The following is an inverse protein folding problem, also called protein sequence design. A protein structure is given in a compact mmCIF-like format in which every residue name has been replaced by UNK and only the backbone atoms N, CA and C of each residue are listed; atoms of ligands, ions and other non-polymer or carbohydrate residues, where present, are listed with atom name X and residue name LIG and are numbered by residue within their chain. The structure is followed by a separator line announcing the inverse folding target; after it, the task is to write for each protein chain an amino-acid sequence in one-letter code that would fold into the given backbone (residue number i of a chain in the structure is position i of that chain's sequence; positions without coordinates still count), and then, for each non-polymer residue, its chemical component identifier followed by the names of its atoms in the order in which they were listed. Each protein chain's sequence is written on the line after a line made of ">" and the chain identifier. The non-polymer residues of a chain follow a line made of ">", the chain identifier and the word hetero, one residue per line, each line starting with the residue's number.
data_IF_422262868035
#
_entry.id   IF_422262868035
#
_cell.length_a   1.000
_cell.length_b   1.000
_cell.length_c   1.000
_cell.angle_alpha   90.00
_cell.angle_beta   90.00
_cell.angle_gamma   90.00
#
_symmetry.space_group_name_H-M   'P 1'
#
loop_
_entity.id
_entity.type
_entity.pdbx_description
1 polymer ?
#
# COMPACT_ATOMS: atom_id res chain seq x y z
N UNK A 1 10.42 -31.30 22.20
CA UNK A 1 11.17 -30.44 22.84
C UNK A 1 11.29 -28.82 22.60
N UNK A 2 10.54 -28.42 22.87
CA UNK A 2 9.86 -26.85 22.93
C UNK A 2 11.03 -26.00 23.58
N UNK A 3 12.23 -25.46 22.17
CA UNK A 3 13.11 -24.87 22.78
C UNK A 3 12.28 -23.18 23.19
N UNK A 4 12.44 -23.25 24.10
CA UNK A 4 11.63 -21.56 24.47
C UNK A 4 13.19 -20.68 24.49
N UNK A 5 12.49 -19.65 23.26
CA UNK A 5 13.34 -19.09 22.84
C UNK A 5 13.45 -17.93 23.76
N UNK A 6 15.19 -17.58 24.03
CA UNK A 6 15.30 -16.64 25.69
C UNK A 6 15.17 -15.64 25.57
N UNK A 7 14.50 -14.47 25.95
CA UNK A 7 14.43 -12.98 25.88
C UNK A 7 15.79 -12.49 25.27
N UNK A 8 16.00 -11.54 24.08
CA UNK A 8 17.06 -11.02 23.86
C UNK A 8 16.89 -9.74 24.37
N UNK A 9 18.13 -8.77 24.38
CA UNK A 9 17.92 -7.34 25.50
C UNK A 9 19.65 -7.12 23.69
N UNK A 10 19.23 -5.79 23.88
CA UNK A 10 20.46 -5.05 22.79
C UNK A 10 20.06 -3.49 23.26
N UNK A 11 21.58 -3.30 23.17
CA UNK A 11 21.50 -1.75 23.88
C UNK A 11 22.32 -1.14 22.58
N UNK A 12 21.90 0.17 22.52
CA UNK A 12 22.08 0.62 21.09
C UNK A 12 21.96 2.17 21.73
N UNK A 13 22.52 2.69 20.99
CA UNK A 13 22.64 4.40 21.23
C UNK A 13 22.08 5.27 20.46
N UNK A 14 21.18 5.80 21.10
CA UNK A 14 20.33 6.76 19.89
C UNK A 14 20.01 8.09 20.48
N UNK A 15 20.41 9.51 19.68
CA UNK A 15 20.40 10.63 20.12
C UNK A 15 21.39 10.79 21.32
N UNK A 16 23.06 10.30 21.34
CA UNK A 16 23.57 10.18 22.44
C UNK A 16 23.03 9.67 23.56
N UNK A 17 21.70 8.98 23.66
CA UNK A 17 21.07 8.10 24.98
C UNK A 17 21.05 6.84 24.65
N UNK A 18 21.56 5.72 25.84
CA UNK A 18 21.56 4.53 25.80
C UNK A 18 19.81 3.64 26.02
N UNK A 19 19.83 3.40 25.47
CA UNK A 19 18.53 2.73 24.86
C UNK A 19 18.63 1.13 24.84
N UNK A 20 17.98 0.73 25.80
CA UNK A 20 17.58 -0.92 26.03
C UNK A 20 16.28 -1.47 25.16
N UNK A 21 16.33 -2.28 24.00
CA UNK A 21 15.47 -2.84 23.37
C UNK A 21 15.47 -4.05 23.61
N UNK A 22 14.07 -4.92 23.84
CA UNK A 22 13.83 -5.61 24.59
C UNK A 22 13.23 -6.06 23.08
N UNK A 23 13.60 -7.71 23.05
CA UNK A 23 13.03 -8.52 21.53
C UNK A 23 12.54 -10.12 22.51
N UNK A 24 11.25 -10.45 22.36
CA UNK A 24 11.10 -11.70 22.55
C UNK A 24 11.25 -12.67 21.54
N UNK A 25 11.76 -12.52 20.56
CA UNK A 25 12.42 -13.29 19.33
C UNK A 25 14.07 -12.76 19.10
N UNK A 26 14.95 -13.60 18.81
CA UNK A 26 16.36 -13.15 18.78
C UNK A 26 16.08 -12.46 17.40
N UNK A 27 17.04 -10.90 17.18
CA UNK A 27 16.89 -10.28 15.67
C UNK A 27 17.67 -11.15 15.15
N UNK A 28 16.68 -10.80 13.97
CA UNK A 28 17.43 -11.04 12.31
C UNK A 28 18.56 -9.87 12.01
N UNK A 29 19.75 -11.00 12.48
CA UNK A 29 21.07 -9.95 12.59
C UNK A 29 20.99 -10.47 10.39
N UNK A 30 20.88 -9.55 9.84
CA UNK A 30 21.46 -9.42 8.13
C UNK A 30 23.10 -9.04 8.37
N UNK A 31 23.90 -10.40 8.29
CA UNK A 31 24.90 -9.66 8.28
C UNK A 31 25.48 -8.94 6.95
N UNK A 32 24.69 -9.07 6.13
CA UNK A 32 24.92 -7.86 4.88
C UNK A 32 24.83 -6.82 5.20
N UNK A 33 26.24 -6.29 4.77
CA UNK A 33 26.59 -5.05 4.55
C UNK A 33 25.36 -4.04 3.59
N UNK A 34 24.41 -2.69 4.49
CA UNK A 34 23.98 -2.30 3.97
C UNK A 34 24.27 -1.61 2.56
N UNK A 35 24.45 -2.38 1.30
CA UNK A 35 24.87 -2.07 0.20
C UNK A 35 23.64 -1.10 -0.47
N UNK A 36 22.97 -1.18 0.05
CA UNK A 36 21.08 -0.25 -0.75
C UNK A 36 21.00 0.45 0.78
N UNK A 37 21.36 1.55 1.27
CA UNK A 37 21.53 2.54 1.86
C UNK A 37 20.01 3.56 0.81
N UNK A 38 19.84 3.00 -0.57
CA UNK A 38 18.73 3.25 -1.23
C UNK A 38 17.43 3.38 -1.03
N UNK A 39 17.28 1.39 -0.11
CA UNK A 39 15.96 1.56 0.72
C UNK A 39 15.57 2.53 1.94
N UNK A 40 16.27 2.76 2.83
CA UNK A 40 16.18 3.70 3.54
C UNK A 40 15.42 5.60 3.20
N UNK A 41 14.38 5.10 2.34
CA UNK A 41 13.72 6.19 1.72
C UNK A 41 12.49 7.08 2.24
N UNK A 42 12.72 8.30 2.01
CA UNK A 42 11.46 9.20 2.52
C UNK A 42 11.20 9.45 1.23
N UNK A 43 9.56 9.79 1.06
CA UNK A 43 9.72 10.45 -0.28
C UNK A 43 8.15 11.15 0.21
N UNK A 44 7.58 12.26 -0.54
CA UNK A 44 5.80 12.73 -0.36
C UNK A 44 5.77 12.02 -1.37
N UNK A 45 4.71 11.45 -1.51
CA UNK A 45 4.02 11.30 -2.97
C UNK A 45 3.16 12.35 -3.36
N UNK A 46 2.91 13.37 -2.89
CA UNK A 46 2.16 14.25 -3.46
C UNK A 46 2.66 15.02 -4.07
N UNK A 47 4.43 15.21 -4.02
CA UNK A 47 5.04 15.67 -5.23
C UNK A 47 5.21 15.58 -6.77
N UNK A 48 5.28 16.65 -7.23
CA UNK A 48 5.00 16.27 -9.52
C UNK A 48 5.61 15.54 -9.65
N UNK A 49 6.36 14.91 -9.25
CA UNK A 49 7.74 13.38 -9.46
C UNK A 49 7.36 12.22 -9.46
N UNK A 50 6.37 12.01 -8.66
CA UNK A 50 5.85 10.78 -8.10
C UNK A 50 4.07 10.95 -8.66
N UNK A 51 3.65 11.66 -9.25
CA UNK A 51 2.73 11.64 -10.62
C UNK A 51 2.80 10.81 -11.81
N UNK A 52 1.72 9.85 -11.95
CA UNK A 52 1.81 8.97 -12.78
C UNK A 52 1.42 9.15 -14.67
N UNK A 53 2.15 9.15 -15.28
CA UNK A 53 2.17 9.89 -16.26
C UNK A 53 0.77 10.06 -17.05
N UNK A 54 -0.17 8.79 -17.07
CA UNK A 54 -2.02 8.76 -17.38
C UNK A 54 -2.63 9.47 -16.61
N UNK A 55 -2.09 10.72 -15.16
CA UNK A 55 -2.90 11.16 -14.54
C UNK A 55 -4.17 12.05 -14.84
N UNK A 56 -4.25 11.98 -16.02
CA UNK A 56 -5.47 13.07 -17.08
C UNK A 56 -6.09 11.99 -17.52
N UNK A 57 -5.83 10.45 -17.73
CA UNK A 57 -6.43 9.82 -18.72
C UNK A 57 -6.97 8.59 -18.08
N UNK A 58 -6.89 8.29 -16.87
CA UNK A 58 -7.94 7.63 -15.81
C UNK A 58 -7.66 5.84 -16.86
N UNK A 59 -6.95 5.71 -17.48
CA UNK A 59 -6.55 4.28 -17.93
C UNK A 59 -5.78 3.14 -17.42
N UNK A 60 -5.72 2.99 -15.94
CA UNK A 60 -5.48 2.01 -15.15
C UNK A 60 -3.51 1.96 -14.92
N UNK A 61 -3.12 2.70 -15.48
CA UNK A 61 -1.77 2.67 -15.07
C UNK A 61 -1.21 3.53 -14.17
N UNK A 62 -0.79 2.67 -12.25
CA UNK A 62 -0.27 4.25 -11.52
C UNK A 62 1.10 3.59 -11.79
N UNK A 63 1.32 4.14 -10.83
CA UNK A 63 2.64 4.91 -10.99
C UNK A 63 3.81 3.67 -9.59
N UNK A 64 4.31 3.11 -10.21
CA UNK A 64 4.99 1.78 -9.15
C UNK A 64 6.07 2.04 -8.73
N UNK A 65 6.10 2.32 -7.32
CA UNK A 65 7.50 2.56 -6.31
C UNK A 65 8.38 2.12 -6.05
N UNK A 66 7.70 0.06 -5.37
CA UNK A 66 8.21 -0.98 -4.93
C UNK A 66 7.47 -2.21 -6.02
N UNK A 67 8.68 -3.17 -6.23
CA UNK A 67 7.88 -4.07 -7.05
C UNK A 67 8.60 -5.21 -5.91
N UNK A 68 8.29 -6.70 -6.08
CA UNK A 68 8.91 -7.81 -5.70
C UNK A 68 8.02 -8.91 -6.37
N UNK A 69 8.29 -10.11 -6.04
CA UNK A 69 7.92 -11.15 -6.58
C UNK A 69 6.19 -11.33 -6.66
N UNK A 70 5.90 -10.93 -4.72
CA UNK A 70 4.84 -11.13 -3.81
C UNK A 70 4.05 -9.36 -4.60
N UNK A 71 4.72 -8.97 -3.89
CA UNK A 71 3.90 -7.32 -3.90
C UNK A 71 4.49 -6.04 -4.68
N UNK A 72 3.63 -5.25 -4.85
CA UNK A 72 3.56 -4.53 -5.84
C UNK A 72 3.43 -3.18 -4.91
N UNK A 73 3.75 -1.59 -4.71
CA UNK A 73 3.28 -1.12 -4.05
C UNK A 73 3.78 0.24 -5.37
N UNK A 74 2.10 1.09 -5.59
CA UNK A 74 1.83 2.09 -6.40
C UNK A 74 1.01 3.34 -5.62
N UNK A 75 1.73 4.37 -6.41
CA UNK A 75 1.10 5.67 -6.59
C UNK A 75 -0.09 5.77 -7.65
N UNK A 76 -1.43 5.70 -7.33
CA UNK A 76 -2.22 6.02 -8.40
C UNK A 76 -2.96 7.82 -8.04
N UNK A 77 -3.09 8.37 -9.19
CA UNK A 77 -3.55 9.59 -8.84
C UNK A 77 -4.97 9.75 -10.20
N UNK A 78 -5.92 10.58 -9.47
CA UNK A 78 -7.36 10.39 -10.47
C UNK A 78 -7.47 12.13 -10.51
N UNK A 79 -7.74 12.78 -11.66
CA UNK A 79 -8.12 14.45 -11.69
C UNK A 79 -9.59 14.46 -12.11
N UNK A 80 -9.77 14.36 -13.45
CA UNK A 80 -11.13 14.63 -14.26
C UNK A 80 -11.67 13.39 -15.05
N UNK A 81 -11.14 12.59 -15.30
CA UNK A 81 -11.42 11.13 -15.84
C UNK A 81 -12.00 9.76 -14.88
N UNK A 82 -12.81 9.38 -15.22
CA UNK A 82 -13.59 7.83 -14.77
C UNK A 82 -12.49 7.12 -15.78
N UNK A 83 -12.55 6.05 -14.94
CA UNK A 83 -12.08 4.79 -15.89
C UNK A 83 -13.41 4.25 -16.23
N UNK A 84 -12.80 4.22 -17.83
CA UNK A 84 -14.28 3.81 -18.12
C UNK A 84 -14.74 2.00 -18.75
N UNK A 85 -13.56 1.36 -18.17
CA UNK A 85 -13.61 0.19 -18.46
C UNK A 85 -13.29 -0.43 -17.48
N UNK A 86 -14.24 -1.80 -16.96
CA UNK A 86 -14.07 -2.82 -16.14
C UNK A 86 -12.54 -3.89 -16.17
N UNK A 87 -11.66 -3.67 -15.10
CA UNK A 87 -10.55 -4.75 -14.85
C UNK A 87 -10.56 -6.02 -14.08
N UNK A 88 -9.91 -6.19 -13.54
CA UNK A 88 -9.50 -7.53 -12.77
C UNK A 88 -8.12 -7.97 -12.81
N UNK A 89 -7.57 -7.84 -11.43
CA UNK A 89 -6.42 -8.88 -11.17
C UNK A 89 -6.27 -10.18 -10.79
N UNK A 90 -5.71 -10.88 -12.01
CA UNK A 90 -5.91 -12.41 -11.89
C UNK A 90 -5.34 -12.83 -10.70
N UNK A 91 -4.05 -12.15 -10.50
CA UNK A 91 -2.91 -12.67 -9.51
C UNK A 91 -2.65 -12.30 -8.49
N UNK A 92 -2.93 -11.29 -8.10
CA UNK A 92 -3.24 -10.28 -6.63
C UNK A 92 -4.35 -9.88 -6.24
N UNK A 93 -4.34 -10.21 -5.40
CA UNK A 93 -5.50 -8.84 -4.12
C UNK A 93 -5.23 -7.49 -4.29
N UNK A 94 -5.70 -6.51 -4.25
CA UNK A 94 -5.81 -5.26 -4.34
C UNK A 94 -6.06 -4.72 -2.87
N UNK A 95 -5.24 -3.97 -2.24
CA UNK A 95 -5.31 -3.00 -1.12
C UNK A 95 -5.23 -1.85 -1.30
N UNK A 96 -6.35 -0.88 -1.44
CA UNK A 96 -6.24 0.30 -1.75
C UNK A 96 -6.33 1.52 -0.56
N UNK A 97 -5.76 2.44 -0.32
CA UNK A 97 -5.41 3.17 0.50
C UNK A 97 -6.12 4.57 -0.25
N UNK A 98 -7.09 5.66 0.07
CA UNK A 98 -7.20 6.61 0.11
C UNK A 98 -6.92 7.64 0.98
N UNK A 99 -5.69 8.87 0.20
CA UNK A 99 -4.90 9.47 1.01
C UNK A 99 -5.64 10.69 0.81
N UNK A 100 -5.86 11.02 -0.29
CA UNK A 100 -6.67 12.71 -0.33
C UNK A 100 -7.92 12.16 -1.63
N UNK A 101 -8.37 13.28 -1.65
CA UNK A 101 -10.10 13.23 -2.01
C UNK A 101 -10.90 12.35 -2.05
N UNK A 102 -12.01 11.69 -3.01
CA UNK A 102 -12.57 10.46 -2.81
C UNK A 102 -12.65 9.94 -4.51
N UNK A 103 -12.85 8.60 -4.12
CA UNK A 103 -13.52 7.92 -5.09
C UNK A 103 -14.32 6.55 -4.71
N UNK A 104 -15.19 6.71 -5.95
CA UNK A 104 -16.26 5.63 -5.95
C UNK A 104 -15.85 4.61 -6.98
N UNK A 105 -15.98 3.04 -6.29
CA UNK A 105 -15.73 1.63 -6.56
C UNK A 105 -16.54 0.86 -7.20
N UNK A 106 -16.81 0.66 -8.14
CA UNK A 106 -17.51 -0.30 -8.61
C UNK A 106 -17.29 -1.44 -8.37
N UNK A 107 -17.69 -2.88 -8.49
CA UNK A 107 -17.42 -4.05 -8.38
C UNK A 107 -18.03 -5.18 -8.37
N UNK A 108 -17.93 -6.48 -8.48
CA UNK A 108 -18.66 -7.52 -8.94
C UNK A 108 -19.18 -7.67 -7.48
N UNK A 109 -18.57 -7.18 -6.31
CA UNK A 109 -19.35 -7.57 -5.26
C UNK A 109 -20.46 -6.63 -4.48
N UNK A 110 -20.03 -5.15 -5.23
CA UNK A 110 -21.10 -3.98 -4.63
C UNK A 110 -20.16 -2.65 -4.57
N UNK A 111 -20.50 -1.83 -4.37
CA UNK A 111 -20.10 -0.51 -4.46
C UNK A 111 -19.84 -0.01 -3.26
N UNK A 112 -18.41 1.20 -2.96
CA UNK A 112 -17.75 1.37 -2.28
C UNK A 112 -17.15 3.14 -2.28
N UNK A 113 -17.46 4.09 -1.31
CA UNK A 113 -16.95 4.96 -1.63
C UNK A 113 -15.93 5.40 -0.64
N UNK A 114 -14.80 6.00 -1.41
CA UNK A 114 -13.24 5.80 -0.34
C UNK A 114 -13.06 7.50 0.01
N UNK A 115 -12.84 7.39 1.19
CA UNK A 115 -12.58 8.72 1.26
C UNK A 115 -10.98 8.53 2.10
N UNK A 116 -10.47 10.06 2.49
CA UNK A 116 -9.36 9.98 3.16
C UNK A 116 -8.94 9.01 4.65
N UNK A 117 -8.24 8.06 4.37
CA UNK A 117 -7.69 6.90 6.08
C UNK A 117 -8.83 6.14 5.50
N UNK A 118 -10.01 5.72 4.23
CA UNK A 118 -10.39 4.41 4.39
C UNK A 118 -9.46 3.64 3.46
N UNK A 119 -9.48 2.12 3.81
CA UNK A 119 -8.56 1.12 2.93
C UNK A 119 -9.69 -0.39 2.61
N UNK A 120 -9.84 -0.11 1.30
CA UNK A 120 -10.25 -0.90 0.75
C UNK A 120 -9.59 -2.67 0.22
N UNK A 121 -10.27 -4.03 0.15
CA UNK A 121 -9.30 -4.46 -0.54
C UNK A 121 -10.43 -5.39 -0.83
N UNK A 122 -10.17 -5.08 -2.45
CA UNK A 122 -10.68 -5.89 -3.70
C UNK A 122 -10.12 -7.76 -3.80
N UNK A 123 -10.61 -8.60 -3.70
CA UNK A 123 -9.76 -9.99 -4.08
C UNK A 123 -8.98 -10.04 -5.29
N UNK A 124 -8.88 -10.64 -5.37
CA UNK A 124 -8.34 -11.62 -6.93
C UNK A 124 -9.28 -12.22 -7.74
N UNK A 125 -9.41 -11.44 -9.35
CA UNK A 125 -10.22 -11.69 -10.02
C UNK A 125 -11.42 -11.28 -9.44
N UNK A 126 -11.70 -10.39 -9.05
CA UNK A 126 -12.85 -9.45 -8.88
C UNK A 126 -12.63 -8.54 -9.76
N UNK A 127 -13.80 -8.34 -10.71
CA UNK A 127 -14.16 -7.28 -11.47
C UNK A 127 -14.10 -5.72 -10.90
N UNK A 128 -13.76 -5.00 -11.11
CA UNK A 128 -13.76 -3.64 -11.01
C UNK A 128 -13.24 -2.31 -11.73
N UNK A 129 -13.82 -0.80 -11.07
CA UNK A 129 -13.80 0.17 -11.68
C UNK A 129 -14.03 1.23 -10.46
N UNK A 130 -12.83 2.37 -11.20
CA UNK A 130 -13.12 3.30 -10.39
C UNK A 130 -13.17 4.77 -10.81
N UNK A 131 -14.62 5.81 -10.32
CA UNK A 131 -15.10 6.59 -10.89
C UNK A 131 -14.83 7.86 -10.30
N UNK A 132 -14.87 9.10 -10.52
CA UNK A 132 -15.13 10.22 -9.61
C UNK A 132 -16.63 10.30 -8.92
N UNK A 133 -16.17 10.96 -8.06
CA UNK A 133 -17.89 10.85 -7.18
C UNK A 133 -18.09 12.35 -6.80
N UNK A 134 -19.41 12.92 -6.05
CA UNK A 134 -19.75 13.64 -4.96
C UNK A 134 -18.69 14.33 -4.53
N UNK A 135 -17.92 13.61 -4.02
CA UNK A 135 -16.44 14.15 -2.68
C UNK A 135 -15.19 14.01 -3.78
N UNK A 136 -15.05 13.70 -4.95
CA UNK A 136 -13.83 14.12 -5.47
C UNK A 136 -13.42 15.30 -5.33
N UNK A 137 -11.95 15.69 -5.31
CA UNK A 137 -11.39 16.58 -5.49
C UNK A 137 -11.19 16.48 -6.47
N UNK A 138 -10.08 17.78 -7.10
CA UNK A 138 -9.15 18.35 -7.96
C UNK A 138 -8.27 17.02 -8.14
N UNK A 139 -7.43 16.70 -7.32
CA UNK A 139 -6.76 15.57 -7.59
C UNK A 139 -6.54 14.68 -6.18
N UNK A 140 -7.13 13.20 -6.63
CA UNK A 140 -7.68 12.47 -5.89
C UNK A 140 -6.11 11.41 -6.07
N UNK A 141 -5.68 11.03 -4.44
CA UNK A 141 -4.69 10.03 -4.55
C UNK A 141 -4.87 8.84 -3.43
N UNK A 142 -4.70 7.91 -4.39
CA UNK A 142 -4.65 6.55 -3.87
C UNK A 142 -2.94 5.92 -3.35
N UNK A 143 -2.97 5.18 -2.68
CA UNK A 143 -1.92 4.12 -2.81
C UNK A 143 -2.35 2.90 -2.55
N UNK A 144 -1.56 1.80 -4.01
CA UNK A 144 -2.18 0.53 -4.11
C UNK A 144 -1.38 -0.42 -3.69
N UNK A 145 -1.71 -1.48 -3.30
CA UNK A 145 -0.89 -2.72 -2.71
C UNK A 145 -1.40 -3.88 -3.52
N UNK A 146 -0.49 -4.43 -4.58
CA UNK A 146 -1.20 -5.82 -5.02
C UNK A 146 0.12 -6.57 -4.30
N UNK A 147 -0.98 -7.87 -3.83
CA UNK A 147 -0.57 -8.80 -3.23
C UNK A 147 -0.76 -10.19 -3.43
N UNK A 148 -0.11 -11.24 -4.13
CA UNK A 148 -0.11 -12.63 -4.81
C UNK A 148 -0.02 -13.51 -3.79
N UNK A 149 0.22 -13.20 -2.64
CA UNK A 149 -0.03 -13.94 -1.69
C UNK A 149 -1.41 -14.04 -1.07
N UNK A 150 -1.95 -15.60 -0.21
CA UNK A 150 -3.51 -14.95 0.21
C UNK A 150 -3.47 -14.28 1.44
N UNK A 151 -4.57 -13.49 1.06
CA UNK A 151 -4.70 -12.58 2.61
C UNK A 151 -5.97 -13.07 3.74
N UNK A 152 -5.54 -13.03 4.97
CA UNK A 152 -6.99 -13.69 5.80
C UNK A 152 -6.78 -12.13 6.68
N UNK A 153 -8.15 -11.48 6.61
CA UNK A 153 -8.28 -10.47 7.70
C UNK A 153 -8.45 -10.94 9.22
N UNK A 154 -7.90 -10.25 9.72
CA UNK A 154 -7.60 -10.81 11.38
C UNK A 154 -7.93 -9.75 12.40
N UNK A 155 -9.06 -8.48 11.31
CA UNK A 155 -9.24 -7.15 12.19
C UNK A 155 -10.30 -7.88 13.47
N UNK A 156 -10.55 -6.79 14.31
CA UNK A 156 -12.00 -7.16 14.72
C UNK A 156 -13.07 -6.68 13.95
N UNK A 157 -14.25 -7.52 13.52
CA UNK A 157 -15.78 -6.98 13.29
C UNK A 157 -16.37 -6.35 14.65
N UNK A 158 -16.23 -5.21 14.00
CA UNK A 158 -17.32 -4.11 15.21
C UNK A 158 -18.70 -4.27 15.11
#
# INVERSE_FOLDING_TARGET
>A
ESTATKPYRELVTIGGKNVVLHHHEPPVINAGVMENADIFRLINIFADKFSPSNIDKADGTPLRLYTSDKVKIDVSKRRKHDMGFWHRNIDAHEIIFCVKGALKWETEMGVKVMHPGDMLMIPKGIGHRSMLCEDSTDENVLIELKIADDLTYVGENK
#
